data_IF_643108297811
#
_entry.id   IF_643108297811
#
_cell.length_a   1.000
_cell.length_b   1.000
_cell.length_c   1.000
_cell.angle_alpha   90.00
_cell.angle_beta   90.00
_cell.angle_gamma   90.00
#
_symmetry.space_group_name_H-M   'P 1'
#
loop_
_entity.id
_entity.type
_entity.pdbx_description
1 polymer ?
#
# COMPACT_ATOMS: atom_id res chain seq x y z
N UNK A 1 -19.14 32.83 -12.05
CA UNK A 1 -18.32 32.38 -13.68
C UNK A 1 -18.26 30.99 -13.02
N UNK A 2 -19.08 30.32 -13.81
CA UNK A 2 -18.39 28.75 -13.97
C UNK A 2 -16.89 28.91 -13.99
N UNK A 3 -16.44 27.69 -13.70
CA UNK A 3 -15.12 26.93 -13.13
C UNK A 3 -14.87 26.88 -15.05
N UNK A 4 -13.57 27.11 -15.77
CA UNK A 4 -13.01 26.64 -17.18
C UNK A 4 -13.01 25.20 -16.96
N UNK A 5 -14.11 24.65 -17.99
CA UNK A 5 -14.09 23.32 -17.98
C UNK A 5 -12.68 23.23 -18.74
N UNK A 6 -12.07 22.19 -18.25
CA UNK A 6 -10.29 21.45 -18.23
C UNK A 6 -10.85 20.72 -19.54
N UNK A 7 -10.33 20.75 -20.61
CA UNK A 7 -10.42 19.89 -21.60
C UNK A 7 -9.77 18.91 -21.82
N UNK A 8 -10.40 17.49 -22.36
CA UNK A 8 -10.07 16.72 -21.87
C UNK A 8 -8.61 15.46 -22.19
N UNK A 9 -8.04 16.52 -23.12
CA UNK A 9 -6.86 16.61 -23.61
C UNK A 9 -5.57 16.95 -22.40
N UNK A 10 -5.64 17.63 -21.80
CA UNK A 10 -5.26 18.20 -20.42
C UNK A 10 -5.37 17.00 -19.36
N UNK A 11 -6.45 16.81 -19.37
CA UNK A 11 -6.00 15.23 -18.49
C UNK A 11 -5.56 14.13 -18.58
N UNK A 12 -5.66 13.82 -20.10
CA UNK A 12 -4.61 13.20 -20.08
C UNK A 12 -3.16 13.26 -20.13
N UNK A 13 -2.85 14.49 -20.32
CA UNK A 13 -1.15 14.78 -20.26
C UNK A 13 -1.06 14.54 -18.80
N UNK A 14 -2.01 14.94 -17.88
CA UNK A 14 -1.78 14.83 -16.49
C UNK A 14 -1.51 13.47 -16.05
N UNK A 15 -2.32 12.64 -16.52
CA UNK A 15 -2.28 11.33 -16.30
C UNK A 15 -0.64 10.92 -16.68
N UNK A 16 -0.47 11.40 -17.83
CA UNK A 16 0.77 10.97 -18.56
C UNK A 16 1.70 11.73 -17.17
N UNK A 17 1.77 12.62 -17.26
CA UNK A 17 2.70 13.09 -15.89
C UNK A 17 2.75 12.69 -14.91
N UNK A 18 1.65 12.21 -14.27
CA UNK A 18 1.77 11.67 -13.00
C UNK A 18 2.55 9.89 -13.23
N UNK A 19 2.40 9.40 -14.14
CA UNK A 19 2.58 8.53 -14.97
C UNK A 19 3.98 7.67 -14.97
N UNK A 20 5.08 9.20 -15.23
CA UNK A 20 5.78 9.11 -15.16
C UNK A 20 6.71 8.89 -13.54
N UNK A 21 6.01 9.06 -12.74
CA UNK A 21 6.26 9.10 -11.13
C UNK A 21 6.28 8.34 -10.45
N UNK A 22 5.14 7.13 -11.15
CA UNK A 22 4.96 6.20 -10.72
C UNK A 22 5.71 4.92 -11.12
N UNK A 23 5.90 3.99 -10.37
CA UNK A 23 6.52 2.29 -10.79
C UNK A 23 5.78 2.11 -11.38
N UNK A 24 6.49 1.28 -12.96
CA UNK A 24 5.39 0.67 -14.01
C UNK A 24 4.76 -0.62 -13.37
N UNK A 25 3.69 -1.23 -14.35
CA UNK A 25 2.57 -2.46 -14.46
C UNK A 25 2.01 -1.84 -13.24
N UNK A 26 2.14 -3.08 -12.21
CA UNK A 26 1.59 -3.42 -10.96
C UNK A 26 1.13 -2.86 -9.83
N UNK A 27 2.19 -2.29 -9.37
CA UNK A 27 2.51 -0.83 -8.67
C UNK A 27 1.78 -0.64 -7.74
N UNK A 28 0.27 -0.32 -8.27
CA UNK A 28 -0.74 0.73 -7.87
C UNK A 28 -1.80 -0.58 -6.82
N UNK A 29 -1.17 -1.81 -6.96
CA UNK A 29 -1.96 -2.76 -6.01
C UNK A 29 -2.09 -2.24 -4.75
N UNK A 30 -1.04 -1.94 -4.40
CA UNK A 30 -0.95 -1.04 -3.17
C UNK A 30 -2.19 -0.46 -2.89
N UNK A 31 -2.38 0.98 -3.74
CA UNK A 31 -3.58 1.88 -3.59
C UNK A 31 -4.95 0.90 -3.64
N UNK A 32 -5.16 0.12 -4.77
CA UNK A 32 -6.51 -0.54 -4.46
C UNK A 32 -7.07 -0.74 -3.02
N UNK A 33 -5.73 -1.92 -2.23
CA UNK A 33 -6.01 -2.39 -1.24
C UNK A 33 -6.03 -1.00 -0.27
N UNK A 34 -5.77 0.14 -0.26
CA UNK A 34 -5.52 1.24 0.78
C UNK A 34 -7.35 1.89 0.49
N UNK A 35 -7.54 2.26 -0.74
CA UNK A 35 -8.65 2.59 -1.50
C UNK A 35 -9.93 1.34 -0.95
N UNK A 36 -9.62 -0.38 -0.95
CA UNK A 36 -10.99 -0.79 -0.19
C UNK A 36 -10.83 -0.70 1.67
N UNK A 37 -9.60 -0.56 2.29
CA UNK A 37 -9.71 0.03 3.21
C UNK A 37 -10.31 0.83 3.68
N UNK A 38 -10.53 2.17 2.56
CA UNK A 38 -10.86 3.07 3.37
C UNK A 38 -12.33 3.29 3.03
N UNK A 39 -12.60 2.41 2.00
CA UNK A 39 -14.65 2.12 1.87
C UNK A 39 -15.12 1.10 2.78
N UNK A 40 -14.13 0.77 3.42
CA UNK A 40 -14.94 -0.55 4.33
C UNK A 40 -14.91 0.27 6.03
N UNK A 41 -15.21 1.60 6.04
CA UNK A 41 -14.94 2.13 7.48
C UNK A 41 -15.94 2.21 8.79
N UNK A 42 -17.48 1.31 7.77
CA UNK A 42 -18.24 1.52 8.37
C UNK A 42 -18.41 -0.40 8.95
N UNK A 43 -17.68 -0.99 8.03
CA UNK A 43 -17.31 -2.97 8.25
C UNK A 43 -16.56 -3.24 9.06
N UNK A 44 -16.85 -2.97 10.10
CA UNK A 44 -16.20 -3.36 11.42
C UNK A 44 -16.11 -4.98 11.73
N UNK A 45 -14.87 -5.35 11.45
CA UNK A 45 -14.08 -6.89 11.64
C UNK A 45 -14.35 -7.79 10.76
N UNK A 46 -14.55 -7.50 9.45
CA UNK A 46 -14.64 -8.83 8.49
C UNK A 46 -14.50 -8.18 6.90
N UNK A 47 -14.09 -7.22 6.91
CA UNK A 47 -13.76 -6.62 5.21
C UNK A 47 -12.79 -7.20 4.53
N UNK A 48 -13.67 -7.44 3.08
CA UNK A 48 -13.00 -8.13 2.02
C UNK A 48 -12.44 -7.32 1.10
N UNK A 49 -11.72 -8.05 0.06
CA UNK A 49 -10.70 -8.03 -0.97
C UNK A 49 -10.54 -8.85 -1.36
N UNK A 50 -10.93 -9.09 -2.87
CA UNK A 50 -10.65 -9.92 -3.88
C UNK A 50 -10.57 -9.85 -5.33
N UNK A 51 -8.92 -10.20 -5.71
CA UNK A 51 -8.71 -9.68 -6.65
C UNK A 51 -9.01 -11.06 -7.75
N UNK A 52 -9.29 -10.71 -8.86
CA UNK A 52 -9.02 -11.83 -10.09
C UNK A 52 -8.36 -11.43 -11.40
N UNK A 53 -7.51 -11.95 -11.65
CA UNK A 53 -7.16 -12.31 -13.30
C UNK A 53 -8.36 -13.18 -13.93
N UNK A 54 -9.14 -11.92 -14.83
CA UNK A 54 -10.03 -12.73 -15.80
C UNK A 54 -9.33 -12.62 -16.56
N UNK A 55 -9.87 -14.40 -17.78
CA UNK A 55 -9.25 -14.21 -19.11
C UNK A 55 -10.94 -14.51 -19.74
N UNK A 56 -11.63 -13.65 -20.55
CA UNK A 56 -13.23 -14.06 -20.92
C UNK A 56 -13.10 -15.60 -21.43
N UNK A 57 -14.30 -15.71 -21.26
CA UNK A 57 -14.70 -17.17 -22.07
C UNK A 57 -14.83 -16.89 -23.78
N UNK A 58 -14.65 -17.67 -25.19
CA UNK A 58 -15.32 -17.62 -26.16
C UNK A 58 -16.66 -17.63 -26.01
N UNK A 59 -17.41 -16.53 -26.47
CA UNK A 59 -18.59 -16.06 -26.17
C UNK A 59 -18.96 -15.99 -24.88
N UNK A 60 -18.24 -14.85 -24.24
CA UNK A 60 -18.78 -14.45 -22.94
C UNK A 60 -19.91 -13.34 -23.25
N UNK A 61 -20.68 -12.74 -24.37
CA UNK A 61 -21.57 -12.00 -24.68
C UNK A 61 -21.30 -10.55 -24.56
N UNK A 62 -20.08 -10.19 -24.48
CA UNK A 62 -19.79 -9.05 -24.52
C UNK A 62 -19.78 -8.51 -25.70
N UNK A 63 -20.38 -7.37 -25.56
CA UNK A 63 -20.21 -6.94 -27.38
C UNK A 63 -19.07 -5.49 -27.10
N UNK A 64 -18.96 -4.86 -25.73
CA UNK A 64 -18.30 -3.79 -25.79
C UNK A 64 -16.63 -4.34 -25.79
N UNK A 65 -15.60 -3.52 -26.89
CA UNK A 65 -14.33 -4.37 -27.37
C UNK A 65 -13.40 -4.16 -25.96
N UNK A 66 -13.52 -3.52 -25.13
CA UNK A 66 -13.02 -3.30 -23.78
C UNK A 66 -13.46 -4.52 -22.86
N UNK A 67 -14.38 -4.99 -22.63
CA UNK A 67 -15.03 -6.63 -22.07
C UNK A 67 -14.19 -7.15 -22.64
N UNK A 68 -14.16 -7.63 -24.20
CA UNK A 68 -13.49 -8.46 -24.93
C UNK A 68 -11.69 -9.57 -24.72
N UNK A 69 -11.17 -8.89 -23.47
CA UNK A 69 -9.87 -9.37 -23.45
C UNK A 69 -9.73 -9.75 -21.78
N UNK A 70 -8.62 -9.97 -21.62
CA UNK A 70 -7.83 -10.44 -20.46
C UNK A 70 -8.34 -8.91 -19.34
N UNK A 71 -8.78 -9.16 -18.14
CA UNK A 71 -8.98 -7.83 -17.48
C UNK A 71 -8.51 -8.54 -15.70
N UNK A 72 -8.27 -7.25 -15.63
CA UNK A 72 -7.70 -7.33 -13.67
C UNK A 72 -9.63 -7.06 -13.26
N UNK A 73 -10.13 -7.82 -12.26
CA UNK A 73 -11.21 -7.49 -11.12
C UNK A 73 -10.93 -7.15 -9.91
N UNK A 74 -11.66 -6.12 -9.62
CA UNK A 74 -11.15 -5.76 -7.94
C UNK A 74 -12.44 -5.26 -7.57
N UNK A 75 -13.16 -6.09 -6.57
CA UNK A 75 -13.82 -5.83 -5.30
C UNK A 75 -14.12 -6.11 -4.25
N UNK A 76 -14.71 -5.26 -3.33
CA UNK A 76 -14.48 -5.26 -1.78
C UNK A 76 -16.15 -5.05 -1.75
N UNK A 77 -16.11 -5.79 -0.20
CA UNK A 77 -17.52 -5.75 0.05
C UNK A 77 -18.33 -4.54 0.99
N UNK A 78 -18.04 -3.71 0.48
CA UNK A 78 -18.15 -2.39 1.38
C UNK A 78 -18.58 -1.96 0.36
N UNK A 79 -19.89 -0.43 0.57
CA UNK A 79 -20.64 0.02 0.04
C UNK A 79 -20.07 1.24 -0.85
N UNK A 80 -21.12 1.46 -1.87
CA UNK A 80 -20.11 2.47 -3.08
C UNK A 80 -22.00 3.40 -3.26
N UNK A 81 -21.28 4.77 -2.93
CA UNK A 81 -22.64 6.09 -2.74
C UNK A 81 -21.94 7.21 -3.86
N UNK A 82 -23.39 7.80 -3.99
CA UNK A 82 -23.28 8.50 -5.28
C UNK A 82 -22.31 9.38 -5.15
N UNK A 83 -22.04 9.88 -3.50
CA UNK A 83 -20.35 10.96 -3.30
C UNK A 83 -19.65 10.13 -4.00
N UNK A 84 -19.39 8.64 -3.69
CA UNK A 84 -17.97 8.10 -4.28
C UNK A 84 -17.53 7.93 -5.56
N UNK A 85 -18.71 7.83 -6.65
CA UNK A 85 -19.17 8.36 -7.83
C UNK A 85 -18.60 9.74 -8.49
N UNK A 86 -19.26 10.68 -7.85
CA UNK A 86 -18.66 11.61 -7.88
C UNK A 86 -17.51 12.14 -7.56
N UNK A 87 -16.90 11.83 -6.71
CA UNK A 87 -15.73 11.88 -6.29
C UNK A 87 -14.69 11.14 -7.65
N UNK A 88 -14.91 10.16 -7.70
CA UNK A 88 -14.23 8.84 -8.95
C UNK A 88 -14.40 10.04 -10.29
N UNK A 89 -14.99 10.50 -10.68
CA UNK A 89 -15.34 10.91 -11.63
C UNK A 89 -14.61 12.59 -12.07
N UNK A 90 -14.67 13.20 -11.38
CA UNK A 90 -14.41 14.36 -10.71
C UNK A 90 -12.87 14.70 -11.00
N UNK A 91 -12.46 13.58 -10.24
CA UNK A 91 -10.82 13.13 -10.26
C UNK A 91 -10.24 13.59 -11.38
N UNK A 92 -11.10 12.71 -12.04
CA UNK A 92 -10.55 12.66 -13.89
C UNK A 92 -9.99 13.73 -14.23
N UNK A 93 -10.81 14.77 -14.05
CA UNK A 93 -10.87 16.48 -14.91
C UNK A 93 -10.26 17.03 -14.04
N UNK A 94 -9.60 16.93 -12.74
CA UNK A 94 -9.46 18.49 -12.19
C UNK A 94 -7.35 18.34 -12.58
N UNK A 95 -6.87 19.45 -12.97
CA UNK A 95 -5.53 19.38 -12.60
C UNK A 95 -5.53 21.06 -12.83
N UNK A 96 -4.87 21.46 -11.74
CA UNK A 96 -4.26 22.41 -11.60
C UNK A 96 -2.43 22.60 -11.47
N UNK A 97 -1.84 22.37 -12.38
CA UNK A 97 -0.33 22.22 -11.95
C UNK A 97 0.43 22.73 -10.83
N UNK A 98 -0.23 22.95 -9.98
CA UNK A 98 0.68 23.62 -8.95
C UNK A 98 -0.38 22.71 -7.43
N UNK A 99 -0.77 22.14 -7.63
CA UNK A 99 -1.65 21.27 -6.39
C UNK A 99 -1.24 20.20 -6.02
N UNK A 100 -0.09 19.65 -6.56
CA UNK A 100 1.12 18.44 -6.57
C UNK A 100 1.35 17.99 -5.25
N UNK A 101 0.90 18.72 -4.29
CA UNK A 101 1.28 18.44 -2.89
C UNK A 101 -0.14 18.67 -2.18
N UNK A 102 -1.00 18.61 -2.81
CA UNK A 102 -2.50 18.73 -2.17
C UNK A 102 -3.93 17.80 -2.09
N UNK A 103 -3.04 16.29 -3.06
CA UNK A 103 -4.17 15.13 -2.87
C UNK A 103 -4.23 14.12 -2.23
N UNK A 104 -4.77 13.88 -0.79
CA UNK A 104 -4.96 13.03 0.08
C UNK A 104 -6.04 12.59 -0.05
N UNK A 105 -6.42 11.23 0.28
CA UNK A 105 -7.53 10.13 0.49
C UNK A 105 -8.51 9.83 -0.71
N UNK A 106 -8.36 10.33 -2.00
CA UNK A 106 -9.19 9.00 -3.10
C UNK A 106 -8.32 9.18 -4.34
N UNK A 107 -7.40 9.98 -5.58
CA UNK A 107 -7.12 10.75 -5.80
C UNK A 107 -5.63 10.22 -7.13
N UNK A 108 -5.05 9.88 -6.56
CA UNK A 108 -3.63 9.51 -7.25
C UNK A 108 -4.00 8.08 -7.52
N UNK A 109 -4.23 7.33 -6.39
CA UNK A 109 -3.60 5.60 -6.63
C UNK A 109 -4.49 4.97 -7.92
N UNK A 110 -6.09 5.52 -7.93
CA UNK A 110 -6.38 5.20 -9.11
C UNK A 110 -6.36 5.54 -10.48
N UNK A 111 -5.17 6.87 -10.50
CA UNK A 111 -4.93 6.84 -11.65
C UNK A 111 -3.68 5.99 -12.39
N UNK A 112 -3.11 5.81 -11.01
CA UNK A 112 -1.91 4.62 -11.69
C UNK A 112 -2.14 3.14 -12.44
N UNK A 113 -3.39 3.11 -12.72
CA UNK A 113 -4.16 1.83 -13.25
C UNK A 113 -3.86 2.01 -14.51
N UNK A 114 -3.82 2.97 -15.00
CA UNK A 114 -3.58 3.69 -16.55
C UNK A 114 -2.03 3.20 -16.95
N UNK A 115 -1.09 2.63 -16.27
CA UNK A 115 0.11 1.83 -16.53
C UNK A 115 -0.72 0.55 -17.63
N UNK A 116 -1.75 -0.37 -16.96
CA UNK A 116 -1.84 -1.29 -17.45
C UNK A 116 -2.92 -1.40 -18.28
N UNK A 117 -3.79 -0.04 -18.10
CA UNK A 117 -5.40 -0.12 -18.70
C UNK A 117 -5.60 1.42 -19.96
N UNK A 118 -6.03 1.78 -20.52
CA UNK A 118 -6.67 2.90 -21.53
C UNK A 118 -7.78 3.54 -20.80
N UNK A 119 -8.90 2.58 -19.89
CA UNK A 119 -10.64 2.97 -18.99
C UNK A 119 -10.60 1.82 -18.57
N UNK A 120 -11.68 1.98 -17.35
CA UNK A 120 -11.92 0.83 -16.37
C UNK A 120 -13.41 0.94 -16.33
N UNK A 121 -14.41 -0.34 -15.96
CA UNK A 121 -15.65 0.12 -15.50
C UNK A 121 -15.59 -0.02 -13.93
N UNK A 122 -16.77 0.44 -13.66
CA UNK A 122 -17.06 0.49 -11.87
C UNK A 122 -18.70 0.46 -11.74
N UNK A 123 -18.99 -0.39 -10.85
CA UNK A 123 -20.18 -0.65 -10.57
C UNK A 123 -20.83 -1.44 -9.34
N UNK A 124 -21.69 -1.48 -8.43
CA UNK A 124 -22.13 -1.67 -7.24
C UNK A 124 -23.04 -3.13 -7.47
N UNK A 125 -23.19 -3.73 -6.48
CA UNK A 125 -23.94 -4.48 -6.39
C UNK A 125 -26.07 -4.66 -6.40
N UNK A 126 -25.62 -3.70 -5.60
CA UNK A 126 -27.30 -3.03 -5.66
C UNK A 126 -28.06 -2.80 -6.74
N UNK A 127 -27.64 -2.40 -8.13
CA UNK A 127 -28.41 -2.16 -9.29
C UNK A 127 -28.73 -0.97 -9.81
N UNK A 128 -28.23 -0.18 -8.66
CA UNK A 128 -28.48 1.21 -9.45
C UNK A 128 -27.91 1.63 -10.71
N UNK A 129 -28.42 2.24 -11.76
CA UNK A 129 -27.61 2.32 -12.85
C UNK A 129 -26.80 3.84 -12.62
N UNK A 130 -26.80 4.84 -11.61
CA UNK A 130 -26.48 5.68 -11.27
C UNK A 130 -24.97 5.80 -11.19
N UNK A 131 -25.19 4.67 -10.41
CA UNK A 131 -23.65 4.06 -10.10
C UNK A 131 -22.72 3.25 -10.83
N UNK A 132 -22.74 2.98 -11.59
CA UNK A 132 -22.17 2.24 -12.82
C UNK A 132 -22.04 3.06 -13.94
N UNK A 133 -20.75 3.00 -14.14
CA UNK A 133 -20.17 4.30 -15.64
C UNK A 133 -19.09 3.80 -15.78
N UNK A 134 -18.36 3.77 -17.12
CA UNK A 134 -17.05 3.54 -17.80
C UNK A 134 -16.30 4.61 -17.35
N UNK A 135 -15.53 4.69 -16.42
CA UNK A 135 -13.75 6.02 -16.93
C UNK A 135 -12.85 6.03 -17.80
N UNK A 136 -13.30 6.62 -18.91
CA UNK A 136 -12.81 6.64 -20.19
C UNK A 136 -12.10 8.15 -20.21
N UNK A 137 -10.39 8.41 -19.98
CA UNK A 137 -9.79 9.81 -20.05
C UNK A 137 -9.88 10.25 -21.55
N UNK A 138 -10.41 9.43 -22.64
CA UNK A 138 -10.53 9.21 -23.97
C UNK A 138 -11.65 10.28 -24.91
N UNK A 139 -12.91 9.91 -23.68
CA UNK A 139 -13.78 10.33 -24.26
C UNK A 139 -14.19 12.10 -24.20
N UNK A 140 -14.71 12.64 -25.12
CA UNK A 140 -15.53 12.41 -26.06
C UNK A 140 -14.95 12.23 -27.75
N UNK A 141 -13.37 12.32 -27.36
CA UNK A 141 -12.50 12.77 -28.94
C UNK A 141 -11.48 11.56 -29.45
N UNK A 142 -11.60 10.21 -28.90
CA UNK A 142 -11.10 9.13 -29.17
C UNK A 142 -11.89 7.98 -28.47
N UNK A 143 -11.65 6.53 -29.15
CA UNK A 143 -12.34 5.44 -29.02
C UNK A 143 -13.92 5.51 -28.17
N UNK A 144 -14.44 6.18 -29.38
CA UNK A 144 -16.24 6.49 -29.35
C UNK A 144 -16.96 5.28 -28.91
N UNK A 145 -16.04 3.64 -29.98
CA UNK A 145 -16.63 2.27 -29.99
C UNK A 145 -16.27 2.17 -28.77
N UNK A 146 -15.59 2.61 -27.64
CA UNK A 146 -15.63 1.95 -26.01
C UNK A 146 -16.99 2.76 -25.50
N UNK A 147 -17.33 3.88 -25.84
CA UNK A 147 -18.52 4.28 -24.99
C UNK A 147 -19.69 3.03 -24.75
N UNK A 148 -20.37 3.09 -23.64
CA UNK A 148 -21.51 1.98 -23.32
C UNK A 148 -22.96 3.21 -22.58
N UNK A 149 -23.92 2.77 -23.02
CA UNK A 149 -24.72 2.56 -22.28
C UNK A 149 -25.30 2.29 -20.99
N UNK A 150 -25.32 2.85 -19.86
CA UNK A 150 -25.96 2.33 -18.78
C UNK A 150 -26.82 1.07 -19.10
N UNK A 151 -27.72 1.06 -19.94
CA UNK A 151 -28.90 0.38 -20.41
C UNK A 151 -28.19 -1.26 -21.02
N UNK A 152 -26.84 -0.63 -21.49
CA UNK A 152 -26.33 -1.90 -22.69
C UNK A 152 -26.33 -3.41 -21.54
N UNK A 153 -26.59 -4.21 -22.30
CA UNK A 153 -26.35 -6.07 -21.48
C UNK A 153 -25.36 -6.29 -21.25
N UNK A 154 -24.36 -5.73 -21.98
CA UNK A 154 -22.83 -5.74 -20.71
C UNK A 154 -22.85 -5.98 -19.60
N UNK A 155 -23.40 -4.60 -19.12
CA UNK A 155 -23.63 -4.48 -16.94
C UNK A 155 -24.13 -5.43 -16.70
N UNK A 156 -24.94 -5.85 -17.42
CA UNK A 156 -25.96 -7.01 -17.21
C UNK A 156 -24.90 -8.77 -16.42
N UNK A 157 -24.05 -8.51 -17.86
CA UNK A 157 -23.00 -9.49 -17.53
C UNK A 157 -21.79 -9.53 -16.49
N UNK A 158 -21.33 -8.38 -16.91
CA UNK A 158 -20.47 -8.15 -15.38
C UNK A 158 -20.99 -8.21 -14.16
N UNK A 159 -22.14 -7.78 -13.53
CA UNK A 159 -22.83 -8.14 -12.88
C UNK A 159 -22.77 -9.51 -12.50
N UNK A 160 -22.95 -10.22 -13.53
CA UNK A 160 -23.28 -11.70 -13.51
C UNK A 160 -21.92 -12.33 -13.29
N UNK A 161 -21.13 -11.89 -13.93
CA UNK A 161 -19.70 -12.35 -13.53
C UNK A 161 -19.00 -11.74 -12.15
N UNK A 162 -18.83 -10.74 -11.77
CA UNK A 162 -18.71 -10.27 -10.65
C UNK A 162 -19.41 -11.07 -9.23
N UNK A 163 -20.56 -11.95 -9.13
CA UNK A 163 -21.71 -12.04 -8.56
C UNK A 163 -21.08 -13.92 -8.58
N UNK A 164 -20.98 -14.33 -9.35
CA UNK A 164 -19.90 -15.94 -9.84
C UNK A 164 -18.96 -15.85 -9.24
N UNK A 165 -18.26 -14.80 -9.11
CA UNK A 165 -16.72 -14.90 -8.42
C UNK A 165 -16.79 -14.40 -6.86
N UNK A 166 -17.70 -13.54 -6.68
CA UNK A 166 -17.74 -13.41 -4.95
C UNK A 166 -19.39 -13.63 -4.72
N UNK A 167 -19.76 -15.12 -4.60
CA UNK A 167 -21.19 -15.12 -3.63
C UNK A 167 -21.16 -15.30 -2.72
N UNK A 168 -20.53 -15.54 -1.87
CA UNK A 168 -20.64 -14.94 -0.60
C UNK A 168 -20.79 -13.18 0.12
N UNK A 169 -20.33 -12.59 -0.98
CA UNK A 169 -20.61 -10.62 -0.82
C UNK A 169 -21.93 -10.47 -0.61
N UNK A 170 -22.56 -10.27 0.30
CA UNK A 170 -24.18 -9.65 0.27
C UNK A 170 -24.05 -8.31 -0.64
N UNK A 171 -23.05 -7.66 -0.40
CA UNK A 171 -22.68 -6.45 -1.05
C UNK A 171 -21.52 -6.34 -1.67
N UNK A 172 -21.24 -5.90 -2.58
CA UNK A 172 -19.89 -5.10 -3.04
C UNK A 172 -20.07 -3.77 -4.35
N UNK A 173 -18.24 -3.75 -4.17
CA UNK A 173 -18.37 -2.54 -4.97
C UNK A 173 -17.14 -3.23 -5.95
N UNK A 174 -17.22 -3.40 -7.42
CA UNK A 174 -16.73 -3.87 -8.23
C UNK A 174 -15.48 -2.82 -9.31
N UNK A 175 -14.31 -2.84 -9.31
CA UNK A 175 -14.00 -1.90 -10.79
C UNK A 175 -13.00 -3.36 -11.40
N UNK A 176 -13.66 -3.36 -13.08
CA UNK A 176 -13.04 -3.85 -13.81
C UNK A 176 -12.24 -3.16 -14.52
N UNK A 177 -10.84 -3.34 -14.63
CA UNK A 177 -9.88 -3.04 -15.46
C UNK A 177 -9.68 -4.17 -16.65
N UNK A 178 -9.78 -3.83 -17.80
CA UNK A 178 -9.78 -4.07 -19.07
C UNK A 178 -7.96 -3.84 -19.33
N UNK A 179 -7.07 -5.02 -19.41
CA UNK A 179 -5.50 -4.89 -19.81
C UNK A 179 -5.87 -4.59 -20.91
N UNK A 180 -4.13 -3.60 -21.15
CA UNK A 180 -4.54 -3.18 -22.43
C UNK A 180 -4.02 -3.94 -23.30
N UNK A 181 -4.32 -4.12 -24.85
CA UNK A 181 -4.18 -5.14 -25.68
C UNK A 181 -3.40 -4.13 -27.09
N UNK A 182 -2.86 -4.61 -27.65
CA UNK A 182 -2.12 -3.70 -29.08
C UNK A 182 -3.46 -3.78 -30.14
N UNK A 183 -4.14 -4.46 -30.19
CA UNK A 183 -5.29 -4.54 -31.51
C UNK A 183 -6.40 -3.27 -30.88
N UNK A 184 -6.64 -2.99 -29.51
CA UNK A 184 -7.70 -2.12 -29.55
C UNK A 184 -7.27 -0.73 -29.39
N UNK A 185 -6.10 -0.26 -29.23
CA UNK A 185 -5.55 0.78 -29.10
C UNK A 185 -4.64 1.16 -30.21
N UNK A 186 -4.87 2.72 -30.79
CA UNK A 186 -4.17 3.41 -32.07
C UNK A 186 -3.05 3.67 -31.82
N UNK A 187 -2.38 4.19 -30.57
CA UNK A 187 -0.76 4.57 -30.75
C UNK A 187 -0.21 3.49 -29.43
N UNK A 188 1.14 3.09 -29.93
CA UNK A 188 1.36 1.96 -29.58
C UNK A 188 2.56 2.61 -28.14
N UNK A 189 2.43 2.10 -27.03
CA UNK A 189 2.92 2.26 -25.68
C UNK A 189 4.08 1.52 -25.35
N UNK A 190 5.42 2.27 -25.43
CA UNK A 190 6.61 1.47 -25.35
C UNK A 190 6.58 2.16 -23.29
N UNK A 191 7.11 0.56 -22.59
CA UNK A 191 7.74 1.14 -21.04
C UNK A 191 8.37 1.68 -20.93
N UNK A 192 9.14 2.06 -20.15
CA UNK A 192 10.16 3.29 -19.77
C UNK A 192 11.36 2.70 -20.50
N UNK A 193 11.94 0.71 -20.54
CA UNK A 193 13.14 -0.23 -20.60
C UNK A 193 12.77 -0.67 -22.46
N UNK A 194 11.63 0.00 -23.28
CA UNK A 194 11.68 -0.15 -24.59
C UNK A 194 10.94 -1.83 -24.61
N UNK A 195 10.50 -2.47 -23.58
CA UNK A 195 9.23 -3.60 -23.73
C UNK A 195 7.96 -2.47 -24.14
N UNK A 196 7.00 -3.51 -24.96
CA UNK A 196 5.35 -3.25 -24.91
C UNK A 196 4.71 -3.34 -23.85
N UNK A 197 3.96 -2.35 -23.81
CA UNK A 197 2.92 -2.14 -22.55
C UNK A 197 1.60 -3.14 -22.10
N UNK A 198 1.81 -3.99 -22.92
CA UNK A 198 0.17 -4.96 -23.28
C UNK A 198 0.16 -6.41 -22.55
N UNK A 199 -0.43 -5.86 -21.20
CA UNK A 199 -0.52 -7.39 -20.38
C UNK A 199 -1.94 -7.93 -21.00
N UNK A 200 -2.91 -7.38 -21.46
CA UNK A 200 -3.84 -7.84 -21.99
C UNK A 200 -3.34 -8.92 -23.21
N UNK A 201 -1.97 -8.81 -23.84
CA UNK A 201 -2.45 -9.68 -25.01
C UNK A 201 -2.17 -10.80 -24.49
N UNK A 202 -1.47 -11.23 -22.92
CA UNK A 202 -0.98 -12.96 -22.94
C UNK A 202 -2.23 -13.11 -22.15
N UNK A 203 -2.61 -14.73 -22.74
CA UNK A 203 -3.03 -15.59 -22.61
C UNK A 203 -3.78 -16.17 -21.17
N UNK A 204 -2.28 -16.21 -20.79
CA UNK A 204 -1.97 -16.44 -18.69
C UNK A 204 -1.61 -14.95 -17.98
N UNK A 205 -2.28 -15.18 -16.62
CA UNK A 205 -2.06 -14.28 -15.91
C UNK A 205 -0.45 -13.40 -15.97
N UNK A 206 0.18 -11.55 -16.40
CA UNK A 206 1.32 -11.64 -16.06
C UNK A 206 2.15 -11.94 -15.18
N UNK A 207 3.06 -12.55 -15.34
CA UNK A 207 4.14 -12.79 -14.11
C UNK A 207 3.93 -11.25 -13.07
N UNK A 208 4.47 -10.73 -13.69
CA UNK A 208 4.43 -8.90 -12.74
C UNK A 208 3.58 -8.80 -11.73
N UNK A 209 1.94 -9.26 -12.54
CA UNK A 209 0.55 -9.06 -11.85
C UNK A 209 0.94 -9.96 -10.33
N UNK A 210 1.05 -11.18 -10.98
CA UNK A 210 1.61 -12.52 -10.00
C UNK A 210 2.47 -11.86 -8.87
N UNK A 211 3.80 -11.44 -9.13
CA UNK A 211 4.69 -10.67 -9.04
C UNK A 211 4.54 -9.85 -7.32
N UNK A 212 3.57 -8.24 -7.92
CA UNK A 212 3.03 -7.67 -6.98
C UNK A 212 2.33 -7.71 -5.79
N UNK A 213 1.69 -9.13 -5.94
CA UNK A 213 1.19 -10.05 -5.17
C UNK A 213 1.61 -11.17 -4.34
N UNK A 214 3.02 -11.39 -4.84
CA UNK A 214 3.63 -12.59 -4.15
C UNK A 214 5.15 -12.18 -3.84
N UNK A 215 5.61 -11.66 -4.85
CA UNK A 215 7.00 -11.25 -4.54
C UNK A 215 7.33 -10.04 -3.68
N UNK A 216 6.57 -9.15 -3.88
CA UNK A 216 6.24 -8.07 -3.13
C UNK A 216 5.35 -8.41 -1.88
N UNK A 217 5.38 -9.50 -1.38
CA UNK A 217 4.87 -10.46 -0.26
C UNK A 217 5.14 -11.39 0.41
N UNK A 218 6.15 -10.77 0.85
CA UNK A 218 6.10 -10.03 2.54
C UNK A 218 5.05 -9.22 2.66
N UNK A 219 5.03 -8.38 2.22
CA UNK A 219 4.87 -6.96 2.37
C UNK A 219 3.36 -6.59 2.11
N UNK A 220 2.79 -7.16 0.73
CA UNK A 220 1.16 -6.85 0.97
C UNK A 220 0.28 -7.77 1.96
N UNK A 221 0.11 -9.26 2.17
CA UNK A 221 -0.45 -9.70 3.20
C UNK A 221 0.14 -9.48 4.48
N UNK A 222 1.08 -8.98 4.87
CA UNK A 222 1.57 -8.69 5.94
C UNK A 222 1.02 -7.15 6.53
N UNK A 223 1.24 -6.52 5.95
CA UNK A 223 0.63 -5.15 6.18
C UNK A 223 -1.09 -4.87 6.36
N UNK A 224 -1.76 -6.19 6.27
CA UNK A 224 -3.15 -6.08 6.79
C UNK A 224 -2.86 -5.68 8.42
N UNK A 225 -2.00 -6.24 8.95
CA UNK A 225 -1.71 -5.54 10.35
C UNK A 225 -2.33 -4.38 10.40
N UNK A 226 -1.58 -3.43 9.33
CA UNK A 226 -1.63 -2.04 9.86
C UNK A 226 -2.99 -1.46 9.20
N UNK A 227 -3.72 -1.84 8.46
CA UNK A 227 -5.53 -1.55 8.10
C UNK A 227 -6.05 -1.44 8.63
N UNK A 228 -7.40 -0.97 8.77
CA UNK A 228 -8.09 -0.90 9.76
C UNK A 228 -9.23 -1.50 9.56
N UNK A 229 -9.63 -1.87 8.42
CA UNK A 229 -10.76 -2.22 8.31
C UNK A 229 -10.78 -3.52 7.12
N UNK A 230 -9.96 -3.29 6.50
CA UNK A 230 -9.67 -4.88 5.65
C UNK A 230 -8.94 -6.04 6.75
N UNK A 231 -9.91 -7.16 6.30
CA UNK A 231 -9.24 -7.96 7.10
C UNK A 231 -8.43 -9.15 6.32
N UNK A 232 -9.41 -9.30 5.13
CA UNK A 232 -9.63 -10.66 3.94
C UNK A 232 -8.63 -9.97 2.78
N UNK A 233 -7.43 -10.19 2.05
CA UNK A 233 -7.36 -9.89 0.61
C UNK A 233 -7.33 -11.14 0.08
N UNK A 234 -7.71 -11.90 -0.92
CA UNK A 234 -7.13 -12.72 -1.90
C UNK A 234 -7.38 -12.21 -3.19
N UNK A 235 -6.54 -13.45 -4.01
CA UNK A 235 -6.24 -13.12 -5.60
C UNK A 235 -6.02 -14.38 -6.44
N UNK A 236 -6.98 -14.56 -7.50
CA UNK A 236 -7.02 -15.61 -7.92
C UNK A 236 -6.28 -15.43 -9.82
N UNK A 237 -5.74 -16.24 -9.84
CA UNK A 237 -4.32 -15.91 -10.93
C UNK A 237 -5.05 -16.77 -12.22
N UNK A 238 -6.56 -17.28 -11.88
CA UNK A 238 -6.89 -17.96 -13.00
C UNK A 238 -6.54 -19.11 -12.87
N UNK A 239 -6.05 -19.71 -12.27
CA UNK A 239 -5.65 -21.08 -11.94
C UNK A 239 -5.36 -21.67 -10.12
N UNK A 240 -4.76 -20.75 -9.40
CA UNK A 240 -4.63 -20.67 -8.32
C UNK A 240 -5.16 -19.30 -7.61
N UNK A 241 -6.38 -19.73 -6.46
CA UNK A 241 -6.64 -19.02 -5.45
C UNK A 241 -5.36 -18.85 -3.99
N UNK A 242 -5.20 -17.58 -4.34
CA UNK A 242 -4.42 -17.28 -2.84
C UNK A 242 -5.10 -16.03 -1.80
N UNK A 243 -5.30 -16.65 -0.39
CA UNK A 243 -6.03 -15.85 0.53
C UNK A 243 -4.73 -15.46 1.33
N UNK A 244 -5.19 -14.19 1.38
CA UNK A 244 -4.64 -13.88 2.81
C UNK A 244 -5.67 -13.03 4.00
N UNK A 245 -5.82 -13.53 5.20
CA UNK A 245 -6.26 -13.18 6.28
C UNK A 245 -5.62 -12.99 7.70
N UNK A 246 -6.11 -11.82 7.82
CA UNK A 246 -5.59 -11.35 9.12
C UNK A 246 -6.69 -11.52 10.59
N UNK A 247 -5.83 -12.33 11.46
CA UNK A 247 -6.79 -12.53 12.33
C UNK A 247 -5.79 -11.72 13.71
N UNK A 248 -6.16 -10.91 14.06
CA UNK A 248 -5.70 -10.44 15.59
C UNK A 248 -5.55 -10.40 16.96
N UNK A 249 -6.83 -11.45 17.01
CA UNK A 249 -6.48 -12.28 18.30
C UNK A 249 -5.91 -13.31 18.36
N UNK A 250 -5.51 -14.12 17.04
CA UNK A 250 -4.94 -14.99 17.36
C UNK A 250 -3.03 -14.69 17.14
N UNK A 251 -3.20 -13.01 16.52
CA UNK A 251 -1.94 -12.76 15.58
C UNK A 251 -0.98 -13.68 15.00
N UNK A 252 -2.23 -13.85 14.06
CA UNK A 252 -1.75 -14.38 12.81
C UNK A 252 -2.22 -13.88 11.48
N UNK A 253 -1.53 -14.29 10.10
CA UNK A 253 -1.80 -13.72 8.56
C UNK A 253 -1.19 -15.16 8.23
N UNK A 254 -2.59 -15.68 7.43
CA UNK A 254 -2.41 -16.89 6.91
C UNK A 254 -1.85 -16.76 5.26
N UNK A 255 -1.26 -17.47 5.02
CA UNK A 255 -0.83 -18.85 5.51
C UNK A 255 0.42 -18.66 6.88
N UNK A 256 -0.01 -19.20 7.74
CA UNK A 256 1.92 -19.63 8.88
C UNK A 256 2.61 -19.05 9.08
N UNK A 257 2.08 -17.30 8.59
CA UNK A 257 2.46 -15.97 9.28
C UNK A 257 1.99 -15.79 10.71
N UNK A 258 2.99 -15.41 11.98
CA UNK A 258 2.75 -15.14 12.80
C UNK A 258 3.47 -13.55 13.19
N UNK A 259 2.71 -12.49 14.00
CA UNK A 259 3.18 -11.61 14.08
C UNK A 259 3.09 -10.92 15.41
N UNK A 260 3.90 -9.86 15.93
CA UNK A 260 3.93 -9.07 16.92
C UNK A 260 4.38 -8.02 16.67
N UNK A 261 3.31 -7.02 17.68
CA UNK A 261 3.16 -5.81 17.41
C UNK A 261 2.86 -4.55 18.48
N UNK A 262 4.05 -3.66 18.59
CA UNK A 262 3.77 -2.71 19.78
C UNK A 262 3.75 -1.39 18.84
N UNK A 263 2.21 -0.90 19.62
CA UNK A 263 1.67 0.62 19.12
C UNK A 263 2.39 1.51 19.62
N UNK A 264 2.59 2.90 18.98
CA UNK A 264 3.02 4.02 19.91
C UNK A 264 1.55 4.18 21.05
N UNK A 265 2.18 5.09 21.49
CA UNK A 265 1.44 5.50 22.61
C UNK A 265 0.29 6.85 21.85
N UNK A 266 -1.25 7.18 21.71
CA UNK A 266 -1.89 7.80 21.08
C UNK A 266 -2.02 9.14 22.19
N UNK A 267 -1.15 10.13 21.18
CA UNK A 267 -0.35 11.66 21.91
C UNK A 267 -1.56 12.62 20.49
N UNK A 268 -3.07 12.88 20.78
CA UNK A 268 -3.73 13.43 20.12
C UNK A 268 -3.42 15.18 20.01
N UNK A 269 -3.20 15.50 21.67
CA UNK A 269 -2.80 16.37 21.85
C UNK A 269 -1.37 16.95 20.71
N UNK A 270 -0.44 15.95 21.01
CA UNK A 270 1.06 16.55 20.28
C UNK A 270 0.71 16.50 19.23
N UNK A 271 0.04 15.78 18.28
CA UNK A 271 -0.35 15.97 16.63
C UNK A 271 -1.28 17.68 16.97
N UNK A 272 -1.85 17.98 17.50
CA UNK A 272 -2.82 19.28 17.15
C UNK A 272 -1.42 19.82 17.18
N UNK A 273 -0.54 20.08 18.54
CA UNK A 273 0.46 21.24 18.57
C UNK A 273 1.19 21.19 17.16
N UNK A 274 1.19 20.12 16.50
CA UNK A 274 2.34 19.73 15.40
C UNK A 274 1.55 20.55 13.99
N UNK A 275 0.05 20.90 14.30
CA UNK A 275 -0.57 21.05 12.94
C UNK A 275 -1.18 22.77 13.17
N UNK A 276 -1.28 23.05 14.37
CA UNK A 276 -1.09 24.65 14.72
C UNK A 276 -0.07 25.50 14.30
N UNK A 277 1.06 24.64 13.94
CA UNK A 277 2.39 25.33 13.07
C UNK A 277 1.90 26.32 11.40
N UNK A 278 2.44 27.42 11.64
CA UNK A 278 2.00 28.20 10.23
C UNK A 278 2.75 27.39 9.41
N UNK A 279 3.73 26.38 9.26
CA UNK A 279 4.20 25.42 7.81
C UNK A 279 3.19 24.31 7.72
N UNK A 280 2.39 23.93 8.63
CA UNK A 280 2.06 22.93 8.53
C UNK A 280 1.36 22.45 7.17
N UNK A 281 1.54 21.11 6.06
CA UNK A 281 0.90 20.85 5.04
C UNK A 281 -0.67 20.94 5.40
N UNK A 282 -1.04 21.51 4.10
CA UNK A 282 -2.48 21.67 3.91
C UNK A 282 -2.98 20.88 2.97
N UNK A 283 -3.63 20.17 2.68
CA UNK A 283 -4.44 19.34 2.02
C UNK A 283 -5.97 20.13 1.61
N UNK A 284 -5.99 19.92 -0.04
CA UNK A 284 -7.46 20.04 -0.47
C UNK A 284 -8.26 19.52 -0.12
N UNK A 285 -9.22 19.36 0.48
CA UNK A 285 -10.87 19.18 0.53
C UNK A 285 -12.11 20.07 -0.34
N UNK A 286 -12.84 18.87 -0.92
CA UNK A 286 -13.68 18.99 -1.84
C UNK A 286 -15.04 18.50 -1.05
N UNK A 287 -15.80 19.84 -0.97
CA UNK A 287 -17.38 19.34 0.10
C UNK A 287 -17.97 19.71 -1.02
N UNK A 288 -19.71 19.36 -0.41
CA UNK A 288 -20.57 20.09 -1.46
C UNK A 288 -20.72 21.19 -1.38
N UNK A 289 -20.39 22.28 -1.01
CA UNK A 289 -20.63 23.42 -1.17
C UNK A 289 -18.69 24.34 -1.56
N UNK A 290 -18.09 23.51 -1.99
CA UNK A 290 -16.74 23.88 -2.57
C UNK A 290 -15.78 23.64 -1.94
N UNK A 291 -14.36 24.19 -2.33
CA UNK A 291 -13.60 23.30 -2.18
C UNK A 291 -12.85 24.55 -1.25
N UNK A 292 -12.22 23.70 -0.43
CA UNK A 292 -10.94 24.76 0.97
C UNK A 292 -9.90 23.51 1.02
N UNK A 293 -9.09 24.65 1.53
CA UNK A 293 -7.42 23.51 2.23
C UNK A 293 -7.73 23.52 3.33
N UNK A 294 -7.27 22.61 4.12
CA UNK A 294 -7.68 22.13 5.35
C UNK A 294 -6.44 21.35 5.73
N UNK A 295 -5.37 21.65 7.17
CA UNK A 295 -4.20 21.58 7.82
C UNK A 295 -4.22 19.20 7.20
N UNK A 296 -3.26 19.27 6.96
CA UNK A 296 -2.97 18.06 6.95
C UNK A 296 -3.59 16.99 7.86
N UNK A 297 -4.30 15.72 7.70
CA UNK A 297 -4.63 14.78 8.61
C UNK A 297 -3.91 13.76 9.32
N UNK A 298 -2.22 13.84 9.13
CA UNK A 298 -1.32 13.16 9.98
C UNK A 298 -2.07 12.98 11.29
N UNK A 299 -1.69 11.58 11.86
CA UNK A 299 -2.14 11.52 13.40
C UNK A 299 -0.41 10.99 14.42
N UNK A 300 -0.54 11.46 15.33
CA UNK A 300 0.36 10.72 16.02
C UNK A 300 0.21 9.06 16.24
N UNK A 301 0.35 8.77 15.32
CA UNK A 301 0.13 6.92 15.44
C UNK A 301 1.23 6.08 14.73
N UNK A 302 1.14 5.00 15.18
CA UNK A 302 2.11 4.27 14.79
C UNK A 302 2.50 3.02 15.20
N UNK A 303 3.10 2.05 14.52
CA UNK A 303 3.55 0.76 15.01
C UNK A 303 4.62 0.38 14.65
N UNK A 304 5.65 -0.78 15.35
CA UNK A 304 6.60 -1.77 15.54
C UNK A 304 6.20 -2.99 14.80
N UNK A 305 5.98 -3.41 14.00
CA UNK A 305 5.61 -4.62 13.90
C UNK A 305 6.97 -6.01 13.20
N UNK A 306 6.80 -6.95 13.86
CA UNK A 306 8.22 -8.14 13.56
C UNK A 306 6.82 -8.88 13.48
N UNK A 307 7.02 -9.87 12.03
CA UNK A 307 6.17 -10.88 11.48
C UNK A 307 7.15 -11.92 11.25
N UNK A 308 7.06 -13.63 11.68
CA UNK A 308 7.76 -14.42 11.37
C UNK A 308 6.77 -15.23 10.74
N UNK A 309 7.87 -16.19 9.43
CA UNK A 309 6.75 -17.20 8.84
C UNK A 309 8.26 -18.17 8.89
N UNK A 310 8.18 -19.18 8.26
CA UNK A 310 8.73 -20.53 7.99
C UNK A 310 9.61 -20.48 6.49
N UNK A 311 10.83 -20.69 6.79
CA UNK A 311 11.65 -20.14 5.43
C UNK A 311 11.27 -21.69 4.38
N UNK A 312 10.98 -22.11 2.97
CA UNK A 312 11.46 -23.30 2.47
C UNK A 312 12.86 -23.42 2.33
N UNK A 313 13.78 -22.86 2.29
CA UNK A 313 14.89 -23.11 1.71
C UNK A 313 16.14 -22.33 2.94
N UNK A 314 16.29 -20.67 2.67
CA UNK A 314 16.91 -19.85 2.96
C UNK A 314 15.67 -18.92 3.77
N UNK A 315 16.23 -18.08 5.18
CA UNK A 315 15.42 -17.29 5.64
C UNK A 315 16.13 -16.14 5.20
N UNK A 316 14.82 -14.53 5.24
CA UNK A 316 15.64 -13.34 5.40
C UNK A 316 15.13 -12.53 6.37
N UNK A 317 15.86 -11.52 6.99
CA UNK A 317 15.48 -10.48 7.45
C UNK A 317 15.62 -9.36 6.57
N UNK A 318 14.13 -8.87 6.65
CA UNK A 318 13.79 -7.45 5.93
C UNK A 318 13.34 -6.20 6.82
N UNK A 319 13.34 -4.89 6.75
CA UNK A 319 13.12 -3.64 7.43
C UNK A 319 12.53 -3.08 6.53
N UNK A 320 11.16 -2.70 6.63
CA UNK A 320 10.58 -1.35 6.17
C UNK A 320 9.89 -0.51 6.47
N UNK A 321 10.00 0.71 5.80
CA UNK A 321 9.26 1.97 6.16
C UNK A 321 7.80 1.92 5.82
N UNK A 322 6.99 1.82 6.25
CA UNK A 322 5.57 1.72 5.80
C UNK A 322 4.55 3.10 6.38
N UNK A 323 3.72 3.59 5.30
CA UNK A 323 2.14 4.36 5.61
C UNK A 323 1.28 3.11 5.17
N UNK A 324 0.77 2.59 6.43
CA UNK A 324 -0.49 1.58 6.40
C UNK A 324 0.70 0.05 5.25
N UNK A 325 1.14 0.27 4.12
CA UNK A 325 1.72 0.09 3.32
C UNK A 325 3.33 0.06 3.14
N UNK A 326 4.10 -0.63 2.75
CA UNK A 326 5.56 -0.44 2.70
C UNK A 326 6.25 0.35 1.39
N UNK A 327 6.35 1.51 2.31
CA UNK A 327 7.63 2.42 1.42
C UNK A 327 7.88 1.84 0.40
N UNK A 328 8.09 2.28 -0.94
CA UNK A 328 9.58 2.21 -1.42
C UNK A 328 9.31 0.80 -2.38
N UNK A 329 10.20 0.61 -3.37
CA UNK A 329 10.69 -0.79 -3.92
C UNK A 329 11.32 -1.74 -3.08
N UNK A 330 12.27 -1.13 -2.03
CA UNK A 330 13.14 -2.19 -1.54
C UNK A 330 13.16 -2.21 -0.43
N UNK A 331 12.98 -3.19 0.59
CA UNK A 331 13.08 -2.66 2.04
C UNK A 331 14.73 -2.50 2.48
N UNK A 332 14.53 -1.08 3.19
CA UNK A 332 15.31 -0.56 4.16
C UNK A 332 17.06 -1.78 4.68
N UNK A 333 16.45 -2.90 4.49
CA UNK A 333 17.69 -4.05 5.24
C UNK A 333 16.88 -5.04 4.08
N UNK A 334 17.52 -5.71 3.14
CA UNK A 334 17.22 -7.20 2.79
C UNK A 334 18.38 -7.78 2.59
N UNK A 335 18.22 -8.66 4.19
CA UNK A 335 19.30 -9.78 4.19
C UNK A 335 19.17 -11.19 3.68
N UNK A 336 19.52 -12.06 3.67
CA UNK A 336 19.50 -13.52 3.24
C UNK A 336 20.35 -13.75 4.75
N UNK A 337 19.29 -14.79 5.00
CA UNK A 337 20.27 -15.61 6.41
C UNK A 337 20.14 -16.92 5.96
N UNK A 338 21.28 -17.19 5.83
CA UNK A 338 21.84 -18.90 5.68
C UNK A 338 21.71 -19.49 6.96
N UNK A 339 20.77 -20.65 6.74
CA UNK A 339 20.47 -21.69 8.07
C UNK A 339 19.87 -20.81 8.95
N UNK A 340 19.24 -19.69 8.78
CA UNK A 340 17.81 -19.17 9.19
C UNK A 340 16.99 -19.23 8.56
N UNK A 341 16.28 -20.59 9.45
CA UNK A 341 15.09 -21.02 9.01
C UNK A 341 13.87 -20.48 8.69
N UNK A 342 13.36 -19.02 8.80
CA UNK A 342 12.84 -18.56 8.98
C UNK A 342 12.86 -16.74 8.54
N UNK A 343 11.54 -16.31 7.80
CA UNK A 343 11.52 -15.31 7.32
C UNK A 343 11.17 -13.82 8.05
N UNK A 344 12.01 -13.22 8.96
CA UNK A 344 11.33 -11.95 9.78
C UNK A 344 11.26 -10.92 8.35
N UNK A 345 10.25 -9.99 9.04
CA UNK A 345 10.12 -8.94 8.23
C UNK A 345 9.51 -7.67 9.64
N UNK A 346 10.84 -6.63 9.82
CA UNK A 346 10.16 -5.93 10.69
C UNK A 346 9.99 -4.84 9.89
N UNK A 347 8.21 -3.92 10.36
CA UNK A 347 7.44 -3.06 9.68
C UNK A 347 7.65 -1.76 10.82
N UNK A 348 8.39 -0.56 10.39
CA UNK A 348 8.32 0.68 11.13
C UNK A 348 7.07 1.56 10.20
N UNK A 349 5.95 1.38 10.92
CA UNK A 349 4.62 2.10 10.45
C UNK A 349 4.40 3.38 10.95
N UNK A 350 4.37 4.38 10.27
CA UNK A 350 3.80 5.47 10.99
C UNK A 350 3.08 6.48 10.04
N UNK A 351 2.42 7.41 10.16
CA UNK A 351 2.02 8.59 9.25
C UNK A 351 2.82 9.25 8.91
N UNK A 352 4.08 9.02 8.29
CA UNK A 352 4.78 9.67 7.68
C UNK A 352 4.37 10.47 6.34
N UNK A 353 5.21 11.71 6.11
CA UNK A 353 5.39 12.26 5.09
C UNK A 353 6.04 11.48 3.86
N UNK A 354 6.00 12.01 2.95
CA UNK A 354 6.55 10.59 1.88
C UNK A 354 7.06 11.49 0.89
N UNK A 355 8.48 11.01 0.14
CA UNK A 355 8.53 11.69 -1.11
C UNK A 355 7.46 12.12 -2.11
N UNK A 356 7.36 12.59 -3.03
CA UNK A 356 6.82 13.63 -4.33
C UNK A 356 6.07 12.05 -4.88
N UNK A 357 7.41 11.34 -4.97
CA UNK A 357 7.09 10.27 -5.87
C UNK A 357 6.87 8.70 -5.24
N UNK A 358 7.06 9.12 -3.78
CA UNK A 358 6.22 7.63 -2.63
C UNK A 358 7.51 7.03 -2.73
N UNK A 359 8.49 7.08 -3.06
CA UNK A 359 9.54 5.82 -3.02
C UNK A 359 10.10 6.02 -1.41
N UNK A 360 10.24 6.98 -1.10
CA UNK A 360 10.75 7.28 0.47
C UNK A 360 10.09 7.84 1.44
N UNK A 361 10.70 7.79 2.76
CA UNK A 361 10.04 8.88 3.62
C UNK A 361 10.79 9.67 3.88
N UNK A 362 10.40 11.28 3.76
CA UNK A 362 11.46 12.31 3.77
C UNK A 362 12.28 11.93 5.36
N UNK A 363 13.59 12.34 4.72
CA UNK A 363 14.95 12.50 5.67
C UNK A 363 15.34 10.65 6.08
N UNK A 364 14.35 9.84 5.64
CA UNK A 364 14.93 8.18 6.47
C UNK A 364 16.02 8.16 5.59
N UNK A 365 16.54 8.52 4.46
CA UNK A 365 17.63 8.26 3.76
C UNK A 365 19.09 8.64 4.43
N UNK A 366 18.70 9.71 5.15
CA UNK A 366 19.99 10.41 5.76
C UNK A 366 20.12 10.28 7.43
N UNK A 367 19.03 9.47 7.93
CA UNK A 367 18.97 9.81 9.18
C UNK A 367 18.16 11.17 10.12
N UNK A 368 17.29 11.48 8.95
CA UNK A 368 16.56 12.80 9.73
C UNK A 368 17.04 14.01 9.78
N UNK A 369 18.51 14.34 8.95
CA UNK A 369 19.35 15.46 8.86
C UNK A 369 17.80 16.49 9.03
N UNK A 370 18.64 17.78 9.93
CA UNK A 370 17.57 19.07 9.63
C UNK A 370 17.38 19.39 8.43
N UNK A 371 16.61 20.10 7.58
CA UNK A 371 16.48 20.96 6.69
C UNK A 371 17.06 22.03 6.96
N UNK A 372 17.65 22.85 5.51
CA UNK A 372 17.96 24.26 6.23
C UNK A 372 16.58 25.16 6.23
N UNK A 373 16.47 26.34 6.81
CA UNK A 373 15.06 27.21 6.86
C UNK A 373 14.26 27.42 6.26
N UNK A 374 14.95 27.83 5.00
CA UNK A 374 13.69 28.10 3.84
C UNK A 374 13.68 26.49 3.38
N UNK A 375 13.65 25.81 3.62
CA UNK A 375 13.71 24.39 2.92
C UNK A 375 11.79 24.06 3.01
N UNK A 376 11.36 23.68 1.82
CA UNK A 376 9.88 23.37 2.06
C UNK A 376 9.31 22.37 2.73
N UNK A 377 10.32 21.19 2.88
CA UNK A 377 10.42 20.16 3.52
C UNK A 377 10.47 19.82 4.67
N UNK A 378 11.21 21.31 5.63
CA UNK A 378 11.36 21.87 6.82
C UNK A 378 10.99 20.30 7.84
N UNK A 379 9.27 21.00 7.94
CA UNK A 379 8.37 20.80 8.85
C UNK A 379 7.83 19.32 8.46
N UNK A 380 7.93 18.60 7.27
CA UNK A 380 7.66 17.17 6.74
C UNK A 380 8.70 16.25 7.54
N UNK A 381 9.98 16.51 7.16
CA UNK A 381 11.20 16.17 7.91
C UNK A 381 11.72 16.31 9.68
N UNK A 382 10.79 17.13 9.71
CA UNK A 382 11.04 17.45 11.27
C UNK A 382 9.58 16.48 12.20
N UNK A 383 8.60 16.33 11.36
CA UNK A 383 7.42 15.66 12.15
C UNK A 383 7.99 14.14 12.00
N UNK A 384 8.71 13.73 10.50
CA UNK A 384 8.84 12.20 10.57
C UNK A 384 10.13 11.83 11.80
N UNK A 385 11.24 12.95 11.85
CA UNK A 385 12.06 12.71 13.11
C UNK A 385 11.40 12.57 14.06
N UNK A 386 10.79 12.97 14.45
CA UNK A 386 10.02 13.46 16.01
C UNK A 386 9.18 11.81 15.92
N UNK A 387 8.37 11.61 15.13
CA UNK A 387 7.51 10.07 15.37
C UNK A 387 8.24 9.06 15.32
N UNK A 388 9.92 9.21 14.47
CA UNK A 388 10.56 7.86 14.13
C UNK A 388 11.41 7.70 15.65
N UNK A 389 11.92 9.29 15.88
CA UNK A 389 13.53 8.92 17.06
C UNK A 389 13.02 9.19 18.46
N UNK A 390 11.78 10.14 18.47
CA UNK A 390 11.54 10.00 20.27
C UNK A 390 11.86 9.30 21.07
N UNK A 391 11.92 9.26 22.52
CA UNK A 391 11.77 8.32 22.94
C UNK A 391 10.51 7.09 22.85
N UNK A 392 9.66 8.00 23.30
CA UNK A 392 8.24 7.24 22.46
C UNK A 392 7.46 6.80 21.02
N UNK A 393 9.04 7.10 20.13
CA UNK A 393 8.96 6.80 19.07
C UNK A 393 8.78 5.73 18.46
N UNK A 394 9.16 5.37 17.41
CA UNK A 394 8.61 3.98 16.57
C UNK A 394 10.37 3.07 16.86
N UNK A 395 11.63 4.25 16.48
CA UNK A 395 12.44 3.24 16.41
C UNK A 395 13.16 2.74 17.79
N UNK A 396 13.21 3.46 18.83
CA UNK A 396 13.48 2.72 20.74
C UNK A 396 12.28 1.43 20.55
N UNK A 397 11.69 1.40 19.92
CA UNK A 397 10.26 0.19 20.05
C UNK A 397 11.03 -1.25 19.86
N UNK A 398 12.15 -0.99 18.91
CA UNK A 398 12.70 -1.74 17.73
C UNK A 398 13.24 -3.05 18.54
N UNK A 399 14.06 -3.03 19.33
CA UNK A 399 14.35 -3.83 20.75
C UNK A 399 12.91 -4.41 21.32
N UNK A 400 12.13 -4.03 21.39
CA UNK A 400 10.68 -4.63 22.67
C UNK A 400 10.13 -5.66 21.44
N UNK A 401 10.06 -4.94 20.63
CA UNK A 401 9.63 -5.99 19.27
C UNK A 401 10.20 -7.06 18.88
N UNK A 402 11.49 -7.34 18.71
CA UNK A 402 12.20 -8.45 17.90
C UNK A 402 12.29 -8.88 19.20
N UNK A 403 12.53 -8.75 20.73
CA UNK A 403 12.21 -9.60 22.24
C UNK A 403 11.21 -10.49 21.95
N UNK A 404 9.83 -9.86 22.03
CA UNK A 404 8.74 -10.47 22.28
C UNK A 404 8.23 -11.43 20.78
N UNK A 405 8.92 -11.30 19.74
CA UNK A 405 8.38 -12.12 18.70
C UNK A 405 10.01 -13.44 19.15
N UNK A 406 10.90 -12.86 19.06
CA UNK A 406 12.33 -13.98 19.43
C UNK A 406 12.00 -14.98 20.53
N UNK A 407 10.95 -14.71 22.13
CA UNK A 407 10.20 -15.08 23.08
C UNK A 407 9.18 -16.04 22.46
N UNK A 408 8.08 -15.50 21.75
CA UNK A 408 7.16 -16.13 20.74
C UNK A 408 7.21 -17.68 20.02
N UNK A 409 8.39 -16.80 19.29
CA UNK A 409 8.63 -18.27 17.99
C UNK A 409 9.67 -19.22 19.11
N UNK A 410 10.01 -18.86 19.74
CA UNK A 410 11.01 -19.94 20.62
C UNK A 410 12.70 -19.95 20.17
N UNK A 411 13.17 -18.65 19.76
CA UNK A 411 14.00 -18.79 18.70
C UNK A 411 15.61 -19.01 19.58
N UNK A 412 16.43 -20.27 18.65
CA UNK A 412 17.46 -19.85 19.66
C UNK A 412 18.62 -19.03 19.68
N UNK A 413 19.34 -19.63 20.53
CA UNK A 413 20.84 -18.38 20.91
C UNK A 413 21.15 -18.07 19.96
N UNK A 414 21.34 -18.96 19.08
CA UNK A 414 22.47 -18.91 17.18
C UNK A 414 21.50 -18.09 16.44
N UNK A 415 20.12 -18.30 16.59
CA UNK A 415 19.18 -17.50 15.38
C UNK A 415 19.09 -15.71 15.79
N UNK A 416 18.46 -15.94 17.09
CA UNK A 416 19.02 -14.36 17.64
C UNK A 416 20.28 -13.64 17.30
N UNK A 417 21.36 -14.47 17.80
CA UNK A 417 22.46 -14.11 17.44
C UNK A 417 22.73 -13.52 15.78
N UNK A 418 22.02 -14.61 14.77
CA UNK A 418 21.91 -14.17 13.67
C UNK A 418 21.38 -13.00 12.91
N UNK A 419 20.44 -12.94 13.62
CA UNK A 419 19.31 -11.61 13.31
C UNK A 419 20.24 -10.32 13.49
N UNK A 420 20.85 -10.50 15.31
CA UNK A 420 21.03 -8.97 15.73
C UNK A 420 22.63 -9.16 14.75
N UNK A 421 23.38 -9.92 14.94
CA UNK A 421 24.76 -9.50 14.23
C UNK A 421 24.43 -8.76 12.67
N UNK A 422 23.28 -9.58 12.23
CA UNK A 422 22.73 -9.09 10.46
C UNK A 422 22.39 -7.70 10.43
N UNK A 423 21.40 -7.18 11.26
CA UNK A 423 21.00 -5.62 11.93
C UNK A 423 22.46 -4.76 11.91
N UNK A 424 23.38 -5.22 12.60
CA UNK A 424 24.21 -4.38 13.12
C UNK A 424 25.23 -3.83 11.74
N UNK A 425 25.16 -5.27 11.41
CA UNK A 425 26.31 -4.74 9.70
C UNK A 425 25.45 -3.75 8.76
N UNK A 426 24.23 -4.05 9.18
CA UNK A 426 23.28 -3.15 8.31
C UNK A 426 23.41 -1.72 8.16
N UNK A 427 23.91 -0.85 6.72
CA UNK A 427 23.75 0.54 7.34
C UNK A 427 22.88 1.43 7.73
N UNK A 428 21.62 0.76 7.93
CA UNK A 428 20.33 0.99 8.50
C UNK A 428 20.09 1.27 10.19
N UNK A 429 21.39 0.35 10.54
CA UNK A 429 21.20 0.18 12.00
C UNK A 429 22.60 1.03 12.28
N UNK A 430 23.40 1.19 11.14
CA UNK A 430 24.82 2.20 11.30
C UNK A 430 24.01 4.10 11.25
N UNK A 431 22.93 4.38 10.86
CA UNK A 431 22.63 5.22 11.08
C UNK A 431 21.60 5.93 11.93
N UNK A 432 21.07 4.69 12.32
CA UNK A 432 19.91 4.92 13.57
C UNK A 432 20.10 4.54 14.98
N UNK A 433 21.16 3.43 15.13
CA UNK A 433 21.74 2.58 16.30
C UNK A 433 21.41 3.53 17.44
N UNK A 434 21.88 4.62 17.76
CA UNK A 434 21.60 5.78 18.80
C UNK A 434 19.91 5.43 19.28
N UNK A 435 18.83 6.18 18.11
CA UNK A 435 17.47 6.03 18.37
C UNK A 435 16.77 4.24 18.69
N UNK A 436 17.56 3.67 17.44
CA UNK A 436 16.86 2.19 18.36
C UNK A 436 17.50 1.18 19.73
N UNK A 437 18.89 1.84 20.41
CA UNK A 437 19.07 1.43 21.59
C UNK A 437 18.63 2.58 22.89
N UNK A 438 17.73 3.22 22.73
CA UNK A 438 17.33 4.61 23.41
C UNK A 438 16.83 4.01 24.75
N UNK A 439 16.16 3.42 24.52
CA UNK A 439 15.34 2.81 25.44
C UNK A 439 15.37 1.52 26.22
N UNK A 440 15.74 0.63 25.16
CA UNK A 440 15.67 -0.67 25.59
C UNK A 440 16.91 -1.12 24.77
N UNK A 441 17.58 -2.17 25.31
CA UNK A 441 18.52 -3.00 24.34
C UNK A 441 18.16 -4.77 24.52
N UNK A 442 18.58 -5.17 23.61
CA UNK A 442 19.03 -6.75 23.51
C UNK A 442 20.16 -7.16 23.95
N UNK A 443 20.50 -7.83 25.18
CA UNK A 443 21.66 -8.28 25.61
C UNK A 443 22.15 -9.73 25.79
N UNK A 444 22.57 -10.24 25.23
CA UNK A 444 23.54 -11.70 26.11
C UNK A 444 24.01 -12.09 26.84
N UNK A 445 23.48 -12.21 28.17
CA UNK A 445 23.67 -12.94 29.70
C UNK A 445 24.19 -14.01 29.78
N UNK A 446 25.01 -14.65 30.36
CA UNK A 446 25.80 -15.51 30.93
C UNK A 446 25.06 -15.80 32.45
N UNK A 447 23.92 -16.89 32.61
CA UNK A 447 23.19 -16.95 33.88
C UNK A 447 23.90 -18.71 33.96
N UNK A 448 23.18 -18.96 35.24
CA UNK A 448 23.19 -20.55 35.66
C UNK A 448 22.94 -21.41 34.99
N UNK A 449 21.89 -21.31 33.74
CA UNK A 449 21.86 -22.31 32.63
C UNK A 449 22.17 -21.60 31.34
N UNK A 450 23.20 -21.21 31.59
CA UNK A 450 23.89 -21.00 29.78
C UNK A 450 23.22 -18.88 29.56
N UNK A 451 23.78 -19.50 28.00
CA UNK A 451 23.62 -17.93 27.65
C UNK A 451 22.23 -17.52 27.27
N UNK A 452 21.59 -16.24 27.31
CA UNK A 452 20.62 -16.10 27.36
C UNK A 452 19.98 -13.94 26.85
N UNK A 453 19.87 -14.34 26.04
CA UNK A 453 18.92 -13.24 25.68
C UNK A 453 17.75 -12.49 26.24
N UNK A 454 18.10 -11.23 26.64
CA UNK A 454 17.43 -10.26 27.55
C UNK A 454 17.45 -8.95 26.98
N UNK A 455 15.56 -8.45 26.86
CA UNK A 455 15.80 -7.28 26.15
C UNK A 455 16.35 -6.37 27.93
N UNK A 456 16.68 -5.56 28.23
CA UNK A 456 16.84 -4.11 29.12
C UNK A 456 16.67 -3.04 28.98
N UNK A 457 16.20 -2.22 30.08
CA UNK A 457 16.65 -0.92 29.96
C UNK A 457 17.94 -0.37 29.49
N UNK A 458 17.89 0.13 28.54
CA UNK A 458 18.93 1.28 28.13
C UNK A 458 19.24 2.02 28.98
N UNK A 459 19.76 2.15 30.19
CA UNK A 459 20.87 3.23 30.78
C UNK A 459 22.42 3.37 29.77
N UNK A 460 22.21 2.59 29.15
CA UNK A 460 23.92 3.12 27.93
C UNK A 460 23.00 2.28 27.00
N UNK A 461 24.04 3.51 25.68
CA UNK A 461 23.74 3.50 24.23
C UNK A 461 24.31 2.21 23.49
N UNK A 462 24.09 1.21 24.21
CA UNK A 462 24.95 -0.22 23.19
C UNK A 462 24.21 -1.35 22.99
N UNK A 463 24.00 -2.45 22.55
CA UNK A 463 23.65 -3.77 22.39
C UNK A 463 25.54 -4.45 22.87
N UNK A 464 25.50 -3.53 24.43
CA UNK A 464 26.85 -4.78 25.14
C UNK A 464 26.68 -6.00 24.41
N UNK A 465 28.25 -6.36 23.82
CA UNK A 465 28.49 -7.89 23.77
C UNK A 465 30.26 -7.38 24.86
N UNK A 466 29.81 -8.65 25.48
CA UNK A 466 31.32 -8.68 26.28
C UNK A 466 32.23 -9.55 25.58
N UNK A 467 32.83 -8.93 25.02
CA UNK A 467 34.27 -9.48 24.12
C UNK A 467 35.14 -10.95 24.86
N UNK A 468 34.70 -11.99 23.90
CA UNK A 468 35.97 -12.89 24.44
C UNK A 468 36.67 -12.89 23.23
#
# INVERSE_FOLDING_TARGET
>A
MAAPETHPREHVETIKRLLEHYEEGFAFIKELVQNADDALKDSVESGRLHLQWHLPLTNSGFENPLLQGPALIVVNDGPFTKRDRDGLMRMGMGSKAGDDDRIGRFGLGMKAVFHVCEAFFFLESGGDATLRELFCPWHPHQYTEWDINRESPDWKAIDNQVRNMVPHFEKWFAVWIPLRRKKIVHNKKKKKNGDFAYPGDSAVCPPELISAINHQSPTLAQALIFLKNLRTVSFCDGNTLREFVHDPAAKTISPGTRYQQITLPNQPELAEEWKAKPSWPKVFELTNTGGHSVPDKAKWKGAVAVTASKADRVGSLRVFWNVFLPVGKRPAVDETLKSFGWNLNLFLHGYFFLSEDRTSVHGASDGFRDAGEDDPKRIKIAWNKALATSSNGLLPMVPKALGKCFEEESFSNDQIKAVITCLKASDWFGIYQQHVCQTHSLVRNLNVGGWKWRLIESTISKLVFPKF
#
